data_IF_253961481266
#
_entry.id   IF_253961481266
#
_cell.length_a   1.000
_cell.length_b   1.000
_cell.length_c   1.000
_cell.angle_alpha   90.00
_cell.angle_beta   90.00
_cell.angle_gamma   90.00
#
_symmetry.space_group_name_H-M   'P 1'
#
loop_
_entity.id
_entity.type
_entity.pdbx_description
1 polymer ?
#
# COMPACT_ATOMS: atom_id res chain seq x y z
N UNK A 1 27.54 8.24 26.32
CA UNK A 1 27.44 9.27 25.43
C UNK A 1 26.21 8.81 24.26
N UNK A 2 25.56 9.54 23.71
CA UNK A 2 24.33 9.33 23.38
C UNK A 2 24.93 9.26 21.41
N UNK A 3 24.16 7.80 21.07
CA UNK A 3 24.63 7.42 19.93
C UNK A 3 24.18 8.70 18.64
N UNK A 4 25.37 9.03 18.33
CA UNK A 4 25.09 9.61 16.81
C UNK A 4 24.53 9.16 15.84
N UNK A 5 23.12 9.75 15.25
CA UNK A 5 22.49 9.43 14.46
C UNK A 5 22.85 10.19 12.76
N UNK A 6 23.28 9.57 11.75
CA UNK A 6 23.31 10.29 10.62
C UNK A 6 22.60 9.67 9.25
N UNK A 7 22.48 10.25 8.54
CA UNK A 7 21.94 9.36 6.96
C UNK A 7 23.14 9.63 5.79
N UNK A 8 22.78 8.66 4.13
CA UNK A 8 23.76 8.33 3.63
C UNK A 8 22.79 8.26 2.61
N UNK A 9 23.09 8.86 1.11
CA UNK A 9 22.33 8.26 0.30
C UNK A 9 22.74 6.16 -0.12
N UNK A 10 21.92 5.83 -0.19
CA UNK A 10 21.81 4.02 -0.53
C UNK A 10 23.15 3.83 -1.18
N UNK A 11 23.10 4.21 -2.44
CA UNK A 11 23.91 3.84 -3.75
C UNK A 11 25.67 4.54 -3.13
N UNK A 12 25.73 5.44 -2.14
CA UNK A 12 26.95 5.87 -2.01
C UNK A 12 27.14 4.52 -0.92
N UNK A 13 26.77 3.70 -0.06
CA UNK A 13 27.38 2.92 0.87
C UNK A 13 27.27 1.70 0.11
N UNK A 14 27.25 1.62 -0.87
CA UNK A 14 27.86 0.27 -1.91
C UNK A 14 27.15 -1.49 -1.12
N UNK A 15 26.06 -1.20 -0.74
CA UNK A 15 25.55 -1.97 -0.21
C UNK A 15 24.30 -2.70 -1.00
N UNK A 16 24.12 -4.00 -0.96
CA UNK A 16 23.10 -4.66 -1.69
C UNK A 16 21.96 -4.50 -1.41
N UNK A 17 20.97 -4.13 -2.61
CA UNK A 17 19.66 -4.46 -2.50
C UNK A 17 18.56 -4.96 -1.84
N UNK A 18 18.68 -6.59 -1.43
CA UNK A 18 18.79 -7.24 -0.54
C UNK A 18 19.39 -7.12 0.91
N UNK A 19 19.75 -5.92 0.83
CA UNK A 19 20.09 -5.64 2.46
C UNK A 19 18.82 -5.08 3.16
N UNK A 20 18.62 -3.67 2.63
CA UNK A 20 17.90 -2.71 2.40
C UNK A 20 16.33 -3.97 1.98
N UNK A 21 16.08 -4.90 1.35
CA UNK A 21 14.48 -5.10 1.01
C UNK A 21 14.29 -6.13 2.50
N UNK A 22 15.90 -7.14 2.85
CA UNK A 22 15.22 -7.68 4.49
C UNK A 22 15.48 -6.66 5.08
N UNK A 23 15.70 -5.13 5.56
CA UNK A 23 15.56 -4.09 6.42
C UNK A 23 14.57 -3.67 6.33
N UNK A 24 13.42 -3.73 5.04
CA UNK A 24 12.11 -3.36 4.94
C UNK A 24 11.25 -4.35 5.68
N UNK A 25 11.67 -5.59 5.90
CA UNK A 25 10.86 -7.02 6.01
C UNK A 25 10.97 -7.03 8.11
N UNK A 26 12.08 -6.87 8.25
CA UNK A 26 12.27 -6.59 9.77
C UNK A 26 11.92 -5.25 10.17
N UNK A 27 11.61 -4.05 9.38
CA UNK A 27 11.31 -2.83 9.64
C UNK A 27 9.85 -2.56 10.77
N UNK A 28 9.73 -1.88 11.37
CA UNK A 28 8.11 -1.74 12.53
C UNK A 28 7.24 -0.52 10.64
N UNK A 29 6.24 -1.06 10.74
CA UNK A 29 5.47 -0.54 9.32
C UNK A 29 6.36 -1.39 8.29
N UNK A 30 7.09 -1.96 7.98
CA UNK A 30 7.87 -2.43 7.11
C UNK A 30 7.19 -3.21 5.59
N UNK A 31 7.00 -2.47 4.89
CA UNK A 31 5.93 -2.98 3.94
C UNK A 31 6.39 -3.27 1.89
N UNK A 32 6.01 -3.75 1.25
CA UNK A 32 5.97 -3.92 0.06
C UNK A 32 6.43 -2.76 -0.82
N UNK A 33 5.84 -2.14 -0.58
CA UNK A 33 6.25 -0.45 -1.20
C UNK A 33 7.42 0.17 -1.19
N UNK A 34 8.01 -0.16 0.00
CA UNK A 34 9.15 0.27 0.69
C UNK A 34 10.77 -0.37 0.12
N UNK A 35 10.34 -1.65 -0.90
CA UNK A 35 11.00 -2.19 -1.19
C UNK A 35 11.81 -1.98 -2.44
N UNK A 36 12.96 -1.93 -2.84
CA UNK A 36 13.82 -1.50 -4.04
C UNK A 36 13.42 -2.27 -4.90
N UNK A 37 13.41 -4.18 -4.65
CA UNK A 37 13.39 -4.63 -5.29
C UNK A 37 11.28 -4.69 -6.20
N UNK A 38 10.76 -3.86 -5.10
CA UNK A 38 9.40 -3.93 -5.57
C UNK A 38 9.53 -2.22 -7.19
N UNK A 39 10.33 -1.47 -6.30
CA UNK A 39 10.26 -0.39 -7.25
C UNK A 39 10.42 -0.16 -8.93
N UNK A 40 11.52 -1.86 -8.93
CA UNK A 40 12.41 -1.77 -10.04
C UNK A 40 11.07 -2.14 -11.45
N UNK A 41 9.94 -2.63 -11.33
CA UNK A 41 8.69 -2.21 -11.83
C UNK A 41 8.54 -1.30 -12.72
N UNK A 42 9.10 -0.17 -13.00
CA UNK A 42 9.06 1.25 -12.84
C UNK A 42 10.21 0.73 -14.18
N UNK A 43 10.96 -0.12 -14.44
CA UNK A 43 11.79 -0.21 -15.54
C UNK A 43 12.89 0.93 -15.96
N UNK A 44 13.10 1.64 -14.80
CA UNK A 44 13.96 2.75 -14.56
C UNK A 44 13.59 4.09 -15.60
N UNK A 45 12.31 4.20 -15.51
CA UNK A 45 11.83 5.72 -15.39
C UNK A 45 11.93 6.61 -14.74
N UNK A 46 12.45 6.16 -13.56
CA UNK A 46 13.10 7.07 -12.53
C UNK A 46 14.30 6.86 -12.03
N UNK A 47 15.13 6.39 -12.74
CA UNK A 47 16.59 5.67 -12.47
C UNK A 47 17.54 7.34 -12.08
N UNK A 48 17.31 8.11 -12.61
CA UNK A 48 18.23 9.41 -12.63
C UNK A 48 17.10 10.48 -11.64
N UNK A 49 16.12 9.77 -10.87
CA UNK A 49 15.40 10.37 -9.91
C UNK A 49 15.28 9.92 -8.37
N UNK A 50 15.86 8.69 -8.37
CA UNK A 50 15.85 8.06 -7.02
C UNK A 50 17.50 8.61 -6.48
N UNK A 51 16.91 8.70 -5.21
CA UNK A 51 17.85 9.10 -4.23
C UNK A 51 17.57 8.14 -2.69
N UNK A 52 17.20 6.97 -2.45
CA UNK A 52 17.32 6.17 -1.66
C UNK A 52 18.02 6.40 -0.28
N UNK A 53 16.89 7.12 0.76
CA UNK A 53 17.75 7.25 1.94
C UNK A 53 18.19 6.13 3.22
N UNK A 54 19.35 6.22 3.36
CA UNK A 54 19.45 5.10 4.92
C UNK A 54 19.96 5.76 6.00
N UNK A 55 19.23 5.77 7.24
CA UNK A 55 19.64 6.25 8.30
C UNK A 55 20.47 5.47 9.35
N UNK A 56 21.30 5.82 9.92
CA UNK A 56 21.95 5.36 10.70
C UNK A 56 21.87 5.42 12.38
N UNK A 57 22.45 4.61 13.18
CA UNK A 57 22.40 5.01 14.70
C UNK A 57 24.06 4.22 14.94
N UNK A 58 25.10 5.23 14.98
CA UNK A 58 26.48 5.05 14.84
C UNK A 58 26.63 4.37 13.49
N UNK A 59 27.40 2.89 13.59
CA UNK A 59 27.04 1.70 12.23
C UNK A 59 26.03 0.95 12.12
N UNK A 60 24.81 1.04 12.88
CA UNK A 60 24.33 0.36 12.77
C UNK A 60 22.49 1.08 11.91
N UNK A 61 22.59 0.04 10.73
CA UNK A 61 21.51 0.29 9.70
C UNK A 61 20.39 0.43 10.50
N UNK A 62 19.49 2.16 10.76
CA UNK A 62 18.63 2.41 11.58
C UNK A 62 17.06 2.43 11.20
N UNK A 63 16.84 2.89 9.64
CA UNK A 63 16.36 3.21 9.05
C UNK A 63 16.43 3.55 7.57
N UNK A 64 15.32 3.22 7.11
CA UNK A 64 15.33 3.77 5.43
C UNK A 64 14.29 4.29 4.88
N UNK A 65 14.30 5.20 3.77
CA UNK A 65 12.92 5.86 3.13
C UNK A 65 13.70 5.84 1.72
N UNK A 66 12.81 4.78 0.65
CA UNK A 66 12.80 5.21 -0.60
C UNK A 66 12.16 6.47 -1.31
N UNK A 67 13.11 7.31 -1.93
CA UNK A 67 12.60 8.38 -2.43
C UNK A 67 12.96 8.91 -3.44
N UNK A 68 12.04 9.96 -4.16
CA UNK A 68 12.83 10.29 -5.92
C UNK A 68 12.41 12.01 -5.61
N UNK A 69 13.64 12.42 -6.63
CA UNK A 69 13.60 13.91 -6.56
C UNK A 69 13.27 13.97 -8.18
N UNK A 70 11.66 15.36 -8.13
CA UNK A 70 11.63 15.93 -9.33
C UNK A 70 11.68 17.55 -9.28
N UNK A 71 11.89 18.05 -10.73
CA UNK A 71 11.73 19.07 -11.27
C UNK A 71 10.54 19.59 -11.27
N UNK A 72 9.86 20.11 -10.26
CA UNK A 72 8.30 20.50 -10.97
C UNK A 72 8.14 22.21 -10.78
N UNK A 73 7.90 22.68 -11.85
CA UNK A 73 7.77 24.26 -12.04
C UNK A 73 9.12 25.04 -11.26
N UNK A 74 10.18 24.41 -11.53
CA UNK A 74 11.54 25.28 -11.18
C UNK A 74 12.10 25.16 -9.73
N UNK A 75 10.84 23.56 -9.02
CA UNK A 75 11.36 23.50 -7.82
C UNK A 75 11.77 22.13 -7.36
N UNK A 76 12.60 21.48 -6.88
CA UNK A 76 13.23 20.65 -6.48
C UNK A 76 12.30 19.73 -5.46
N UNK A 77 11.32 19.08 -5.65
CA UNK A 77 10.36 18.14 -4.74
C UNK A 77 11.14 17.01 -4.80
N UNK A 78 10.82 16.82 -3.59
CA UNK A 78 11.07 15.32 -3.14
C UNK A 78 9.75 14.38 -2.65
N UNK A 79 9.61 13.44 -3.53
CA UNK A 79 8.22 12.31 -3.30
C UNK A 79 9.20 11.23 -2.57
N UNK A 80 8.05 10.86 -1.36
CA UNK A 80 8.44 9.01 -0.65
C UNK A 80 6.91 8.92 -0.23
N UNK A 81 6.13 8.39 -1.28
CA UNK A 81 6.48 7.41 -2.00
C UNK A 81 6.77 8.36 -3.82
N UNK A 82 6.84 7.11 -4.59
CA UNK A 82 7.31 7.46 -5.90
C UNK A 82 6.87 6.49 -6.65
N UNK A 83 5.85 6.23 -7.45
CA UNK A 83 5.30 5.41 -7.88
C UNK A 83 4.56 3.96 -6.71
N UNK A 84 4.45 4.02 -5.83
CA UNK A 84 3.87 3.31 -5.02
C UNK A 84 2.74 3.71 -3.89
N UNK A 85 2.31 3.13 -3.05
CA UNK A 85 1.09 3.24 -2.73
C UNK A 85 1.68 4.17 -0.92
N UNK A 86 2.67 3.68 -0.43
CA UNK A 86 3.39 4.32 1.08
C UNK A 86 4.57 4.03 0.76
N UNK A 87 5.03 5.59 1.83
CA UNK A 87 6.44 6.13 1.65
C UNK A 87 6.81 6.31 2.57
N UNK A 88 7.78 7.38 2.81
CA UNK A 88 8.12 7.73 4.16
C UNK A 88 9.75 7.07 4.84
N UNK A 89 9.90 7.29 5.90
CA UNK A 89 10.51 6.55 6.58
C UNK A 89 10.08 6.04 7.21
N UNK A 90 11.21 4.63 7.12
CA UNK A 90 10.77 3.37 8.14
C UNK A 90 12.15 3.18 8.94
N UNK A 91 11.55 2.62 10.40
CA UNK A 91 12.40 2.37 11.11
C UNK A 91 12.57 0.80 11.90
N UNK A 92 13.60 0.14 12.16
CA UNK A 92 13.63 -0.69 12.70
C UNK A 92 12.47 -1.25 14.26
N UNK A 93 12.42 -0.29 14.84
CA UNK A 93 11.68 -0.54 15.81
C UNK A 93 10.81 1.13 16.00
N UNK A 94 9.75 1.49 16.83
CA UNK A 94 8.92 2.67 16.89
C UNK A 94 9.89 3.48 17.54
N UNK A 95 10.11 4.52 17.42
CA UNK A 95 10.78 5.86 17.56
C UNK A 95 9.98 6.56 19.28
N UNK A 96 11.49 6.60 20.12
CA UNK A 96 10.81 7.29 21.19
C UNK A 96 10.91 8.88 20.77
N UNK A 97 10.44 9.81 21.26
CA UNK A 97 10.00 11.13 21.11
C UNK A 97 11.62 11.92 20.66
N UNK A 98 12.67 11.46 22.04
CA UNK A 98 13.99 11.83 21.34
C UNK A 98 14.63 11.25 19.87
N UNK A 99 14.21 10.22 19.63
CA UNK A 99 14.67 9.70 18.30
C UNK A 99 13.97 10.39 17.40
N UNK A 100 12.70 10.57 17.22
CA UNK A 100 11.70 11.41 16.35
C UNK A 100 12.16 12.85 16.50
N UNK A 101 12.63 13.46 17.24
CA UNK A 101 12.97 14.98 16.46
C UNK A 101 14.41 14.70 16.32
N UNK A 102 15.69 13.73 16.67
CA UNK A 102 16.90 14.07 16.11
C UNK A 102 16.19 13.01 14.73
N UNK A 103 15.49 12.42 14.30
CA UNK A 103 15.09 11.98 12.75
C UNK A 103 14.50 13.47 11.90
N UNK A 104 14.10 14.40 12.55
CA UNK A 104 13.12 15.36 12.09
C UNK A 104 14.33 16.54 11.60
N UNK A 105 15.60 16.43 12.41
CA UNK A 105 16.42 17.35 12.37
C UNK A 105 17.20 17.09 11.15
N UNK A 106 17.87 15.44 10.86
CA UNK A 106 18.54 14.83 9.99
C UNK A 106 17.59 15.07 8.19
N UNK A 107 16.42 15.08 8.87
CA UNK A 107 15.67 15.18 7.74
C UNK A 107 16.18 17.08 6.88
N UNK A 108 15.90 17.75 7.53
CA UNK A 108 16.06 18.75 7.56
C UNK A 108 17.31 19.13 7.10
N UNK A 109 18.36 18.75 7.87
CA UNK A 109 19.95 18.94 6.91
C UNK A 109 20.28 18.14 5.87
N UNK A 110 19.45 16.98 5.46
CA UNK A 110 19.18 16.64 4.25
C UNK A 110 18.52 17.21 3.03
N UNK A 111 17.76 18.01 3.92
CA UNK A 111 17.05 19.41 2.94
C UNK A 111 17.47 20.42 1.84
N UNK A 112 18.32 20.76 3.18
CA UNK A 112 19.80 21.65 2.67
C UNK A 112 20.23 21.23 1.95
N UNK A 113 21.07 20.25 2.26
CA UNK A 113 22.09 19.44 1.78
C UNK A 113 22.01 19.30 0.31
N UNK A 114 20.96 18.61 -0.19
CA UNK A 114 20.23 18.59 -1.53
C UNK A 114 19.74 19.39 -1.90
N UNK A 115 19.18 20.91 -1.69
CA UNK A 115 18.68 21.64 -1.96
C UNK A 115 17.20 21.82 -2.59
N UNK A 116 16.21 21.27 -1.46
CA UNK A 116 15.22 20.64 -1.86
C UNK A 116 14.28 21.47 -0.97
N UNK A 117 13.28 22.52 -1.94
CA UNK A 117 12.10 23.06 -1.84
C UNK A 117 10.95 22.28 -1.05
N UNK A 118 10.82 21.53 -1.32
CA UNK A 118 9.42 20.85 -1.22
C UNK A 118 9.87 19.18 -0.50
N UNK A 119 9.11 18.56 0.35
CA UNK A 119 9.15 17.76 0.26
C UNK A 119 7.92 16.97 0.67
N UNK A 120 7.20 15.82 -0.09
CA UNK A 120 5.91 15.49 0.19
C UNK A 120 6.07 14.10 0.82
N UNK A 121 5.64 13.33 2.04
CA UNK A 121 5.55 11.89 2.37
C UNK A 121 4.17 11.36 2.63
N UNK A 122 3.77 10.33 2.01
CA UNK A 122 3.09 9.77 2.37
C UNK A 122 3.23 8.11 2.87
N UNK A 123 2.30 8.54 4.35
CA UNK A 123 2.87 7.35 5.36
C UNK A 123 1.96 5.85 5.33
N UNK A 124 2.05 4.49 5.46
CA UNK A 124 1.80 3.72 5.96
C UNK A 124 0.41 4.00 6.97
N UNK A 125 -0.35 3.34 6.46
CA UNK A 125 -1.80 3.22 7.73
C UNK A 125 -1.29 2.40 8.50
N UNK A 126 -2.37 2.96 10.00
CA UNK A 126 -1.94 2.13 11.08
C UNK A 126 -1.48 0.15 11.55
N UNK A 127 -2.61 -0.15 10.45
CA UNK A 127 -2.71 -1.64 10.48
C UNK A 127 -1.14 -2.34 10.03
N UNK A 128 -0.34 -1.54 9.15
CA UNK A 128 0.50 -1.82 8.29
C UNK A 128 1.87 -1.95 9.50
N UNK A 129 1.95 -1.46 11.11
CA UNK A 129 2.55 -1.20 12.40
C UNK A 129 3.05 -2.74 12.84
N UNK A 130 3.34 -2.75 13.16
CA UNK A 130 3.75 -3.61 14.70
C UNK A 130 3.22 -3.33 15.76
N UNK A 131 3.63 -1.88 16.40
CA UNK A 131 3.61 -0.98 16.64
C UNK A 131 3.50 1.04 16.72
N UNK A 132 2.31 0.74 16.38
CA UNK A 132 1.67 2.33 16.15
C UNK A 132 2.21 3.25 17.21
N UNK A 133 2.39 4.50 16.53
CA UNK A 133 2.63 5.82 17.45
C UNK A 133 2.73 6.44 16.28
N UNK A 134 2.01 7.95 17.01
CA UNK A 134 1.97 9.27 16.31
C UNK A 134 2.63 10.36 16.83
N UNK A 135 3.78 9.72 17.81
CA UNK A 135 4.95 10.42 18.23
C UNK A 135 6.35 11.00 16.92
N UNK A 136 6.46 10.21 16.30
CA UNK A 136 7.06 10.91 14.72
C UNK A 136 6.59 11.48 14.06
N UNK A 137 4.97 11.84 13.73
CA UNK A 137 4.06 12.79 13.19
C UNK A 137 3.99 14.05 14.03
N UNK A 138 3.99 14.11 15.05
CA UNK A 138 3.96 15.15 16.06
C UNK A 138 5.13 15.57 16.04
N UNK A 139 6.58 15.14 15.98
CA UNK A 139 7.56 15.25 15.96
C UNK A 139 7.94 16.35 14.56
N UNK A 140 7.70 15.79 13.19
CA UNK A 140 7.21 16.09 12.09
C UNK A 140 6.72 17.74 11.86
N UNK A 141 5.42 17.80 12.83
CA UNK A 141 4.85 19.12 12.80
C UNK A 141 5.76 20.17 13.25
N UNK A 142 6.34 20.12 14.59
CA UNK A 142 7.38 20.47 15.27
C UNK A 142 8.79 21.39 14.12
N UNK A 143 8.64 20.29 13.28
CA UNK A 143 9.45 20.80 12.39
C UNK A 143 9.24 21.08 10.82
N UNK A 144 7.84 21.66 11.54
CA UNK A 144 7.59 22.89 10.12
C UNK A 144 7.09 21.90 9.11
N UNK A 145 6.73 20.61 9.23
CA UNK A 145 5.97 19.48 8.47
C UNK A 145 4.12 20.54 8.62
N UNK A 146 3.42 19.87 7.41
CA UNK A 146 2.17 20.35 7.12
C UNK A 146 1.23 19.16 6.51
N UNK A 147 0.14 18.57 7.61
CA UNK A 147 -0.82 17.85 6.51
C UNK A 147 -1.47 18.39 5.53
N UNK A 148 -1.28 17.77 4.94
CA UNK A 148 -2.26 18.15 3.45
C UNK A 148 -3.04 17.42 3.14
N UNK A 149 -3.30 15.93 3.53
CA UNK A 149 -3.86 15.41 3.05
C UNK A 149 -4.18 13.94 3.55
N UNK A 150 -5.25 13.81 3.86
CA UNK A 150 -5.64 12.42 5.06
C UNK A 150 -6.93 11.84 4.71
N UNK A 151 -6.33 10.99 3.27
CA UNK A 151 -7.65 10.41 3.07
C UNK A 151 -7.87 8.65 3.60
N UNK A 152 -8.85 8.58 3.64
CA UNK A 152 -9.52 6.96 4.60
C UNK A 152 -9.18 6.05 3.82
N UNK A 153 -8.33 4.97 4.27
CA UNK A 153 -8.37 3.71 3.65
C UNK A 153 -9.04 2.91 4.31
N UNK A 154 -9.94 1.86 4.20
CA UNK A 154 -11.22 1.01 4.71
C UNK A 154 -10.22 -0.38 4.74
N UNK A 155 -9.96 -0.54 5.86
CA UNK A 155 -9.63 -2.00 6.14
C UNK A 155 -10.45 -2.75 7.68
N UNK A 156 -10.67 -4.19 6.99
CA UNK A 156 -11.80 -5.16 7.86
C UNK A 156 -10.26 -5.82 8.96
N UNK A 157 -10.77 -5.89 9.91
CA UNK A 157 -9.71 -6.88 10.94
C UNK A 157 -10.31 -8.19 10.57
N UNK A 158 -8.97 -8.63 10.71
CA UNK A 158 -9.30 -10.68 10.63
C UNK A 158 -9.18 -10.76 11.96
N UNK A 159 -10.18 -10.68 12.70
CA UNK A 159 -10.00 -11.23 14.35
C UNK A 159 -10.95 -12.21 14.94
N UNK A 160 -11.35 -12.98 13.59
CA UNK A 160 -12.63 -14.17 13.98
C UNK A 160 -11.53 -15.28 13.51
N UNK A 161 -11.96 -16.67 13.30
CA UNK A 161 -11.14 -17.75 12.93
C UNK A 161 -11.83 -17.91 11.46
N UNK A 162 -11.04 -18.37 10.02
CA UNK A 162 -11.70 -18.01 8.76
C UNK A 162 -13.31 -18.48 8.51
N UNK A 163 -13.51 -20.08 9.24
CA UNK A 163 -14.53 -19.99 8.76
C UNK A 163 -15.71 -19.21 9.26
N UNK A 164 -15.43 -18.29 10.08
CA UNK A 164 -16.51 -17.16 10.85
C UNK A 164 -16.13 -15.92 10.35
N UNK A 165 -15.21 -15.90 9.17
CA UNK A 165 -15.12 -14.49 8.45
C UNK A 165 -16.26 -13.87 8.00
N UNK A 166 -17.08 -14.74 7.62
CA UNK A 166 -18.79 -14.11 6.95
C UNK A 166 -19.16 -13.66 7.58
N UNK A 167 -19.30 -13.54 9.02
CA UNK A 167 -20.23 -13.00 9.99
C UNK A 167 -19.73 -11.33 10.77
N UNK A 168 -18.51 -10.86 10.05
CA UNK A 168 -18.15 -9.77 9.59
C UNK A 168 -18.89 -8.96 8.72
N UNK A 169 -19.37 -9.53 7.87
CA UNK A 169 -20.55 -8.72 6.56
C UNK A 169 -21.62 -8.54 7.07
N UNK A 170 -22.19 -7.36 6.54
CA UNK A 170 -23.44 -7.07 7.21
C UNK A 170 -24.59 -8.15 6.17
N UNK A 171 -25.82 -7.79 6.61
CA UNK A 171 -26.55 -8.72 6.05
C UNK A 171 -26.87 -8.62 4.91
N UNK A 172 -26.96 -7.36 3.76
CA UNK A 172 -26.91 -7.25 2.37
C UNK A 172 -25.73 -8.11 1.78
N UNK A 173 -24.72 -7.89 2.47
CA UNK A 173 -23.34 -8.35 1.64
C UNK A 173 -23.27 -10.19 1.74
N UNK A 174 -23.85 -10.39 2.68
CA UNK A 174 -24.12 -12.00 3.15
C UNK A 174 -25.17 -12.08 2.06
N UNK A 175 -26.30 -11.33 2.09
CA UNK A 175 -27.31 -11.95 0.71
C UNK A 175 -26.65 -12.34 -0.53
N UNK A 176 -25.60 -11.38 -0.77
CA UNK A 176 -24.53 -11.52 -2.26
C UNK A 176 -24.04 -12.55 -2.36
N UNK A 177 -23.63 -13.02 -1.42
CA UNK A 177 -22.45 -14.23 -0.84
C UNK A 177 -23.00 -15.10 -1.26
N UNK A 178 -24.39 -15.62 -0.41
CA UNK A 178 -25.43 -16.38 -0.55
C UNK A 178 -26.19 -16.21 -2.45
N UNK A 179 -26.35 -15.49 -2.56
CA UNK A 179 -26.46 -15.46 -4.16
C UNK A 179 -25.72 -15.71 -5.24
N UNK A 180 -24.69 -15.07 -5.13
CA UNK A 180 -23.31 -16.13 -5.87
C UNK A 180 -23.06 -17.43 -5.44
N UNK A 181 -23.36 -17.97 -4.66
CA UNK A 181 -22.80 -18.76 -4.37
C UNK A 181 -24.14 -20.18 -4.85
N UNK A 182 -25.20 -19.65 -5.56
CA UNK A 182 -26.15 -20.48 -5.52
C UNK A 182 -26.28 -20.61 -6.96
N UNK A 183 -25.36 -19.30 -7.90
CA UNK A 183 -25.36 -19.14 -9.04
C UNK A 183 -24.21 -20.19 -9.71
N UNK A 184 -23.75 -20.67 -10.71
CA UNK A 184 -22.92 -21.62 -11.16
C UNK A 184 -22.21 -20.59 -11.49
N UNK A 185 -21.17 -20.30 -10.68
CA UNK A 185 -19.82 -19.54 -10.54
C UNK A 185 -18.93 -20.24 -10.36
N UNK A 186 -18.09 -20.38 -10.81
CA UNK A 186 -16.35 -21.10 -10.31
C UNK A 186 -15.51 -19.90 -10.69
N UNK A 187 -14.58 -20.63 -9.50
CA UNK A 187 -13.35 -20.04 -9.65
C UNK A 187 -11.85 -20.07 -9.57
N UNK A 188 -11.14 -19.42 -10.22
CA UNK A 188 -9.54 -20.36 -11.25
C UNK A 188 -9.09 -18.97 -9.70
N UNK A 189 -8.62 -19.86 -9.11
CA UNK A 189 -7.22 -19.30 -8.18
C UNK A 189 -6.03 -19.26 -8.49
N UNK A 190 -5.53 -18.12 -8.27
CA UNK A 190 -3.99 -17.50 -8.62
C UNK A 190 -3.81 -17.56 -10.15
N UNK A 191 -4.93 -16.88 -11.02
CA UNK A 191 -5.24 -16.56 -12.44
C UNK A 191 -4.25 -15.68 -12.93
N UNK A 192 -3.34 -15.92 -13.75
CA UNK A 192 -2.37 -15.41 -14.55
C UNK A 192 -3.28 -13.89 -14.94
N UNK A 193 -1.84 -12.67 -14.94
CA UNK A 193 -2.09 -11.44 -15.28
C UNK A 193 -3.36 -10.86 -16.53
N UNK A 194 -3.09 -11.78 -17.47
CA UNK A 194 -3.91 -11.89 -19.02
C UNK A 194 -5.11 -12.47 -18.58
N UNK A 195 -5.52 -13.25 -17.96
CA UNK A 195 -6.57 -13.48 -17.58
C UNK A 195 -7.38 -12.62 -16.74
N UNK A 196 -6.77 -12.04 -15.22
CA UNK A 196 -7.17 -11.08 -14.93
C UNK A 196 -7.57 -9.64 -15.29
N UNK A 197 -6.50 -9.48 -16.36
CA UNK A 197 -6.82 -8.22 -17.21
C UNK A 197 -8.15 -8.42 -18.04
N UNK A 198 -8.28 -9.58 -18.83
CA UNK A 198 -9.88 -9.18 -19.33
C UNK A 198 -11.10 -8.52 -18.57
N UNK A 199 -10.81 -8.54 -17.09
CA UNK A 199 -11.98 -7.99 -16.56
C UNK A 199 -11.53 -7.01 -15.85
N UNK A 200 -10.49 -6.50 -15.61
CA UNK A 200 -10.08 -5.48 -15.31
C UNK A 200 -10.53 -4.39 -16.53
N UNK A 201 -10.28 -4.73 -17.59
CA UNK A 201 -10.51 -3.80 -18.47
C UNK A 201 -11.67 -2.78 -18.76
N UNK A 202 -12.88 -4.24 -18.41
CA UNK A 202 -14.17 -3.81 -18.73
C UNK A 202 -14.42 -2.85 -17.58
N UNK A 203 -13.81 -2.87 -16.06
CA UNK A 203 -13.49 -2.76 -15.28
C UNK A 203 -13.52 -0.46 -15.15
N UNK A 204 -12.56 -0.43 -15.77
CA UNK A 204 -11.80 1.16 -15.95
C UNK A 204 -12.54 2.07 -17.06
N UNK A 205 -12.97 0.74 -18.77
CA UNK A 205 -13.86 0.85 -19.86
C UNK A 205 -15.01 1.83 -19.20
N UNK A 206 -15.88 1.80 -18.24
CA UNK A 206 -16.54 2.44 -17.55
C UNK A 206 -16.30 3.23 -16.99
N UNK A 207 -14.66 3.78 -15.89
CA UNK A 207 -14.89 4.44 -15.31
C UNK A 207 -14.09 5.78 -16.33
N UNK A 208 -13.93 5.55 -17.42
CA UNK A 208 -12.91 6.37 -18.07
C UNK A 208 -11.25 6.68 -17.29
N UNK A 209 -11.19 5.35 -16.77
CA UNK A 209 -9.59 5.21 -15.89
C UNK A 209 -9.24 4.81 -16.45
N UNK A 210 -7.78 4.82 -16.18
CA UNK A 210 -6.20 3.53 -16.35
C UNK A 210 -6.04 3.15 -14.77
N UNK A 211 -6.18 2.10 -14.87
CA UNK A 211 -5.32 1.17 -13.35
C UNK A 211 -3.79 1.76 -13.70
N UNK A 212 -3.38 1.61 -12.03
CA UNK A 212 -2.26 1.77 -12.11
C UNK A 212 -0.99 1.26 -12.54
N UNK A 213 -1.34 -0.21 -12.86
CA UNK A 213 -0.01 -1.13 -13.70
C UNK A 213 -0.92 -1.18 -15.42
N UNK A 214 -0.01 -1.36 -15.95
CA UNK A 214 -0.46 -1.69 -17.29
C UNK A 214 -0.45 -3.31 -17.32
N UNK A 215 -0.84 -3.86 -18.05
CA UNK A 215 -0.86 -5.84 -18.05
C UNK A 215 0.55 -6.28 -17.76
N UNK A 216 1.40 -5.92 -18.66
CA UNK A 216 2.93 -5.98 -18.66
C UNK A 216 3.22 -5.98 -17.27
N UNK A 217 3.18 -4.62 -16.73
CA UNK A 217 4.10 -4.48 -15.13
C UNK A 217 2.89 -5.47 -14.22
N UNK A 218 1.52 -5.83 -14.25
CA UNK A 218 1.19 -6.62 -13.35
C UNK A 218 1.84 -7.97 -13.75
N UNK A 219 2.24 -8.63 -15.05
CA UNK A 219 2.71 -9.58 -15.24
C UNK A 219 4.27 -9.79 -14.88
N UNK A 220 5.27 -8.70 -14.89
CA UNK A 220 6.15 -8.76 -14.47
C UNK A 220 6.18 -9.14 -12.92
N UNK A 221 5.08 -7.93 -12.27
CA UNK A 221 5.20 -7.80 -10.54
C UNK A 221 4.67 -9.68 -10.15
N UNK A 222 3.58 -10.20 -10.62
CA UNK A 222 3.50 -11.49 -10.30
C UNK A 222 4.63 -12.55 -10.28
N UNK A 223 5.07 -12.55 -11.79
CA UNK A 223 6.43 -13.22 -11.74
C UNK A 223 7.21 -13.38 -10.70
N UNK A 224 7.78 -11.87 -10.46
CA UNK A 224 8.78 -11.43 -9.65
C UNK A 224 8.59 -11.89 -7.97
N UNK A 225 7.22 -11.89 -7.68
CA UNK A 225 6.68 -12.02 -6.41
C UNK A 225 5.66 -12.40 -6.10
N UNK A 226 5.83 -13.52 -6.63
CA UNK A 226 4.85 -15.05 -6.80
C UNK A 226 4.01 -14.85 -5.23
N UNK A 227 4.82 -15.31 -4.06
CA UNK A 227 4.26 -15.13 -2.69
C UNK A 227 3.48 -13.69 -2.58
N UNK A 228 3.43 -12.56 -3.26
CA UNK A 228 3.29 -11.35 -2.20
C UNK A 228 1.98 -11.29 -3.38
N UNK A 229 1.83 -11.31 -4.66
CA UNK A 229 0.76 -10.93 -5.49
C UNK A 229 0.19 -12.04 -6.37
N UNK A 230 -1.35 -12.41 -6.62
CA UNK A 230 -1.90 -12.96 -6.78
C UNK A 230 -3.15 -12.51 -7.20
N UNK A 231 -3.85 -12.92 -8.01
CA UNK A 231 -5.05 -13.08 -8.54
C UNK A 231 -6.11 -14.37 -8.79
N UNK A 232 -7.42 -14.06 -8.25
CA UNK A 232 -8.63 -14.89 -8.52
C UNK A 232 -9.38 -14.13 -9.35
N UNK A 233 -10.01 -15.23 -10.35
CA UNK A 233 -10.87 -15.09 -11.48
C UNK A 233 -12.19 -15.92 -11.16
N UNK A 234 -13.33 -14.96 -11.06
CA UNK A 234 -15.07 -16.05 -11.01
C UNK A 234 -15.36 -16.14 -12.57
N UNK A 235 -15.98 -16.92 -13.28
CA UNK A 235 -16.25 -17.62 -14.35
C UNK A 235 -17.74 -17.52 -14.03
N UNK A 236 -18.69 -17.37 -15.16
CA UNK A 236 -20.33 -18.14 -15.46
C UNK A 236 -20.30 -18.27 -16.48
N UNK A 237 -20.87 -19.74 -17.06
CA UNK A 237 -20.93 -20.40 -18.10
C UNK A 237 -19.38 -20.12 -18.84
N UNK A 238 -18.08 -20.24 -18.66
CA UNK A 238 -17.02 -19.92 -19.57
C UNK A 238 -16.48 -18.63 -19.10
N UNK A 239 -17.47 -17.06 -19.13
CA UNK A 239 -16.99 -16.29 -19.22
C UNK A 239 -16.33 -15.66 -18.14
N UNK A 240 -15.33 -14.77 -17.57
CA UNK A 240 -14.69 -14.00 -16.48
C UNK A 240 -15.70 -12.82 -16.35
N UNK A 241 -16.34 -12.99 -15.44
CA UNK A 241 -17.50 -11.80 -14.69
C UNK A 241 -16.60 -11.21 -13.65
N UNK A 242 -15.89 -11.26 -12.75
CA UNK A 242 -15.13 -10.68 -11.33
C UNK A 242 -14.02 -11.54 -11.34
N UNK A 243 -13.05 -10.45 -11.02
CA UNK A 243 -11.63 -10.57 -10.28
C UNK A 243 -11.01 -9.80 -9.41
N UNK A 244 -10.54 -10.67 -8.33
CA UNK A 244 -9.69 -9.94 -7.03
C UNK A 244 -8.27 -10.18 -7.38
N UNK A 245 -7.52 -8.89 -7.40
CA UNK A 245 -6.20 -9.06 -7.01
C UNK A 245 -5.35 -8.70 -5.69
N UNK A 246 -4.58 -9.46 -4.86
CA UNK A 246 -4.03 -9.28 -3.59
C UNK A 246 -2.79 -9.19 -3.85
N UNK A 247 -2.35 -8.00 -2.99
CA UNK A 247 -0.75 -8.04 -2.70
C UNK A 247 -1.04 -7.96 -1.15
N UNK A 248 0.12 -9.14 -0.92
CA UNK A 248 0.42 -8.87 0.40
C UNK A 248 1.27 -7.47 0.60
N UNK A 249 1.20 -6.80 1.54
CA UNK A 249 1.55 -5.45 1.66
C UNK A 249 2.68 -5.78 2.78
N UNK A 250 2.59 -6.84 3.57
CA UNK A 250 3.32 -7.30 4.41
C UNK A 250 2.71 -8.49 5.33
N UNK A 251 3.39 -8.75 6.28
CA UNK A 251 3.06 -10.02 7.28
C UNK A 251 1.50 -9.56 7.81
N UNK A 252 1.19 -8.45 7.90
CA UNK A 252 0.40 -8.48 8.51
C UNK A 252 -1.04 -7.84 7.70
N UNK A 253 -1.28 -7.37 6.64
CA UNK A 253 -2.06 -6.83 5.82
C UNK A 253 -1.96 -7.94 4.49
N UNK A 254 -3.35 -8.18 3.83
CA UNK A 254 -3.44 -8.15 2.64
C UNK A 254 -4.23 -7.47 1.98
N UNK A 255 -3.63 -6.86 0.66
CA UNK A 255 -4.61 -6.09 0.43
C UNK A 255 -5.73 -6.31 -1.07
N UNK A 256 -6.94 -6.06 -1.11
CA UNK A 256 -7.62 -6.16 -2.50
C UNK A 256 -6.87 -5.23 -3.25
N UNK A 257 -5.84 -4.86 -3.85
CA UNK A 257 -5.22 -4.01 -4.26
C UNK A 257 -5.99 -3.44 -5.61
N UNK A 258 -6.84 -4.17 -6.54
CA UNK A 258 -7.64 -4.56 -7.52
C UNK A 258 -8.98 -5.54 -7.44
N UNK A 259 -10.17 -4.61 -7.30
CA UNK A 259 -11.82 -5.48 -7.55
C UNK A 259 -12.21 -4.97 -8.84
N UNK A 260 -12.20 -5.97 -9.56
CA UNK A 260 -12.82 -6.02 -11.17
C UNK A 260 -14.36 -6.56 -10.99
N UNK A 261 -15.04 -6.56 -11.73
CA UNK A 261 -16.25 -7.00 -12.59
C UNK A 261 -16.91 -6.36 -13.85
N UNK A 262 -17.40 -7.24 -14.44
CA UNK A 262 -17.87 -7.05 -15.66
C UNK A 262 -19.74 -6.51 -15.16
N UNK A 263 -19.53 -5.18 -15.82
CA UNK A 263 -21.52 -4.64 -15.33
C UNK A 263 -22.30 -5.57 -16.02
N UNK A 264 -22.12 -6.08 -16.67
CA UNK A 264 -23.28 -6.75 -17.86
C UNK A 264 -23.83 -8.23 -16.66
N UNK A 265 -22.85 -8.76 -15.98
CA UNK A 265 -22.99 -9.35 -14.86
C UNK A 265 -22.97 -9.16 -13.48
N UNK A 266 -23.33 -7.81 -13.27
CA UNK A 266 -23.29 -7.46 -11.62
C UNK A 266 -24.18 -8.22 -10.72
N UNK A 267 -25.33 -8.53 -11.83
CA UNK A 267 -26.46 -9.25 -10.75
C UNK A 267 -26.28 -10.64 -9.88
N UNK A 268 -24.94 -11.45 -10.55
CA UNK A 268 -24.46 -12.83 -9.91
C UNK A 268 -23.63 -12.51 -8.75
N UNK A 269 -23.13 -10.91 -8.26
CA UNK A 269 -22.85 -10.64 -7.11
C UNK A 269 -21.38 -11.02 -7.25
N UNK A 270 -20.77 -12.09 -8.23
CA UNK A 270 -19.67 -12.62 -8.31
C UNK A 270 -18.34 -12.06 -7.46
N UNK A 271 -18.14 -10.80 -7.53
CA UNK A 271 -17.08 -9.90 -6.60
C UNK A 271 -17.67 -10.49 -5.31
N UNK A 272 -18.72 -10.10 -4.62
CA UNK A 272 -18.88 -10.20 -3.44
C UNK A 272 -18.70 -11.47 -3.06
N UNK A 273 -18.81 -12.16 -3.37
CA UNK A 273 -18.11 -14.30 -3.47
C UNK A 273 -16.57 -13.95 -3.43
N UNK A 274 -15.64 -13.56 -4.52
CA UNK A 274 -14.57 -13.38 -4.50
C UNK A 274 -13.77 -12.44 -3.04
N UNK A 275 -14.15 -11.41 -2.47
CA UNK A 275 -14.03 -10.63 -1.21
C UNK A 275 -14.54 -12.07 -0.07
N UNK A 276 -15.54 -12.47 0.12
CA UNK A 276 -15.71 -13.40 1.16
C UNK A 276 -14.97 -14.55 1.15
N UNK A 277 -14.42 -15.16 -0.01
CA UNK A 277 -13.17 -16.01 0.02
C UNK A 277 -11.74 -15.26 0.46
N UNK A 278 -11.58 -14.01 -0.64
CA UNK A 278 -10.46 -13.24 0.16
C UNK A 278 -10.11 -13.22 1.60
N UNK A 279 -11.01 -12.74 2.30
CA UNK A 279 -11.42 -12.56 3.80
C UNK A 279 -11.17 -14.26 4.58
N UNK A 280 -11.52 -14.49 3.97
CA UNK A 280 -11.38 -16.07 4.78
C UNK A 280 -10.05 -16.89 4.64
N UNK A 281 -9.18 -16.93 3.22
CA UNK A 281 -8.10 -17.18 3.07
C UNK A 281 -7.00 -15.95 3.45
N UNK A 282 -7.13 -14.84 3.67
CA UNK A 282 -6.11 -14.16 4.23
C UNK A 282 -6.33 -14.34 5.62
N UNK A 283 -7.59 -14.59 6.80
CA UNK A 283 -7.63 -14.95 7.86
C UNK A 283 -7.10 -16.50 8.11
N UNK A 284 -7.48 -17.25 7.60
CA UNK A 284 -6.73 -18.61 6.89
C UNK A 284 -5.08 -18.84 7.32
N UNK A 285 -4.59 -17.66 6.08
CA UNK A 285 -3.01 -17.21 6.00
C UNK A 285 -2.42 -16.75 7.35
N UNK A 286 -3.24 -16.25 8.17
CA UNK A 286 -2.44 -15.28 9.76
C UNK A 286 -2.33 -13.88 9.44
N UNK A 287 -2.92 -13.43 8.43
CA UNK A 287 -2.95 -11.87 8.27
C UNK A 287 -3.73 -11.25 9.42
N UNK A 288 -3.81 -10.23 10.25
CA UNK A 288 -4.49 -9.67 11.00
C UNK A 288 -5.47 -8.63 10.23
N UNK A 289 -4.87 -8.26 8.89
CA UNK A 289 -5.99 -7.53 8.08
C UNK A 289 -6.24 -7.59 7.06
N UNK A 290 -7.47 -6.73 6.31
CA UNK A 290 -7.80 -7.07 4.87
C UNK A 290 -7.99 -5.66 4.40
N UNK A 291 -7.00 -5.29 3.63
CA UNK A 291 -7.06 -3.57 3.30
C UNK A 291 -7.99 -3.51 1.90
N UNK A 292 -8.92 -3.19 1.73
CA UNK A 292 -10.03 -2.44 0.76
C UNK A 292 -9.16 -1.37 -0.10
N UNK A 293 -7.82 -0.71 0.39
CA UNK A 293 -8.03 0.61 -0.06
C UNK A 293 -8.50 1.55 0.56
N UNK A 294 -8.34 2.91 -0.53
CA UNK A 294 -9.10 4.12 -0.06
C UNK A 294 -9.99 4.21 -0.28
N UNK A 295 -11.37 5.14 -0.13
CA UNK A 295 -12.59 5.18 -0.21
C UNK A 295 -12.38 6.90 -0.23
N UNK A 296 -11.65 7.93 0.11
CA UNK A 296 -11.67 8.75 -0.36
C UNK A 296 -10.28 9.68 -1.07
N UNK A 297 -10.59 10.74 -1.81
CA UNK A 297 -9.68 11.05 -2.57
C UNK A 297 -9.77 12.77 -2.30
N UNK A 298 -8.09 13.35 -1.71
CA UNK A 298 -8.13 14.67 -1.13
C UNK A 298 -9.04 15.29 -0.21
N UNK A 299 -9.58 14.07 0.88
CA UNK A 299 -10.13 14.05 1.70
C UNK A 299 -11.75 14.00 1.37
N UNK A 300 -11.97 14.27 0.23
CA UNK A 300 -13.56 14.20 -0.43
C UNK A 300 -13.95 12.63 -0.09
N UNK A 301 -15.19 12.27 0.92
CA UNK A 301 -15.37 11.09 0.99
C UNK A 301 -16.02 10.27 -0.18
N UNK A 302 -15.58 8.98 -1.01
CA UNK A 302 -16.91 8.36 -1.77
C UNK A 302 -17.91 7.52 -1.47
N UNK A 303 -19.01 8.11 -1.36
CA UNK A 303 -20.17 7.50 -0.48
C UNK A 303 -20.27 5.85 -0.96
N UNK A 304 -20.45 5.37 -2.27
CA UNK A 304 -20.52 4.45 -2.28
C UNK A 304 -19.53 3.39 -2.25
N UNK A 305 -18.56 4.08 -2.13
CA UNK A 305 -17.18 3.19 -1.99
C UNK A 305 -16.98 2.94 -0.45
N UNK A 306 -17.52 3.72 0.25
CA UNK A 306 -17.60 3.23 1.94
C UNK A 306 -18.20 2.19 1.96
N UNK A 307 -20.25 2.50 1.65
CA UNK A 307 -21.07 2.03 1.99
C UNK A 307 -20.71 0.06 1.29
N UNK A 308 -19.78 0.04 0.42
CA UNK A 308 -19.88 -1.25 0.09
C UNK A 308 -18.58 -1.89 0.92
N UNK A 309 -17.48 -1.43 1.09
CA UNK A 309 -16.22 -1.69 1.80
C UNK A 309 -16.70 -2.03 2.91
N UNK A 310 -17.78 -0.86 3.98
CA UNK A 310 -18.57 -1.39 5.45
C UNK A 310 -19.16 -2.71 5.55
N UNK A 311 -20.10 -2.83 3.95
CA UNK A 311 -21.01 -3.63 3.89
C UNK A 311 -20.37 -5.26 4.13
N UNK A 312 -18.52 -5.14 3.76
CA UNK A 312 -17.70 -6.44 4.41
C UNK A 312 -17.32 -6.22 5.57
N UNK A 313 -17.76 -5.41 6.41
CA UNK A 313 -16.85 -4.99 8.33
C UNK A 313 -15.87 -3.96 7.75
N UNK A 314 -15.38 -3.44 6.73
CA UNK A 314 -14.36 -2.62 6.88
C UNK A 314 -14.38 -1.03 7.88
N UNK A 315 -13.46 -0.97 8.21
CA UNK A 315 -13.30 0.41 8.90
C UNK A 315 -12.47 1.38 8.34
N UNK A 316 -12.43 2.91 8.90
CA UNK A 316 -11.84 3.43 8.27
C UNK A 316 -10.51 3.90 8.70
N UNK A 317 -8.97 4.04 8.39
CA UNK A 317 -7.42 4.09 8.73
C UNK A 317 -7.46 5.31 8.02
N UNK A 318 -6.84 6.43 8.80
CA UNK A 318 -6.46 7.97 7.59
C UNK A 318 -5.15 7.29 7.42
N UNK A 319 -4.76 7.45 5.70
CA UNK A 319 -3.46 7.62 5.15
C UNK A 319 -3.58 8.74 5.38
N UNK A 320 -2.28 9.65 5.93
CA UNK A 320 -1.47 10.62 5.97
C UNK A 320 -0.82 11.24 4.94
N UNK A 321 -0.93 12.30 4.04
CA UNK A 321 0.73 13.09 3.57
C UNK A 321 0.97 14.14 3.71
N UNK A 322 2.31 14.07 4.34
CA UNK A 322 2.78 15.75 4.70
C UNK A 322 3.33 16.43 3.65
N UNK A 323 3.72 17.59 3.84
CA UNK A 323 4.78 18.25 3.59
C UNK A 323 5.14 19.00 4.23
N UNK A 324 6.48 19.41 3.44
CA UNK A 324 7.62 20.17 4.22
C UNK A 324 7.39 21.48 3.22
N UNK A 325 8.09 22.81 3.08
CA UNK A 325 8.53 23.38 2.26
C UNK A 325 10.02 24.46 2.56
N UNK A 326 10.71 24.72 2.33
CA UNK A 326 11.29 25.69 2.04
C UNK A 326 10.77 27.11 2.27
N UNK A 327 10.97 27.78 3.38
CA UNK A 327 11.01 29.21 4.16
C UNK A 327 11.87 30.02 2.93
#
# INVERSE_FOLDING_TARGET
>A
MTAKYNYHLWNDIGKAKSVWDAFVDGANGGNFFHKISFLEYHKGKFVDKEHHLAFFKGEELFGVMPMAIFEEEGRRVLRSPYGASYGGPLFKKRLTYSESSAIADLLLEMFDSMVIDRAVLTFPIPPLYRVYSEVFLLSLYEHGFECINRDISCVVPLNLPAENMIDVLDRSARNHVRKARKSSISIVHHAGADLFGTVLEKTFEKHQARPTHTIEELHWLMERFPQEISCDVAFYNDIPVAGICFFAVNKRVNSSFYLASDPQYRQLQALSLLIAEGLQESARQGYGYFDFGTSSVNMEGRPSSFEFKESFGATGFFRNTLVWSRK
#
